data_IF_442742954764
#
_entry.id   IF_442742954764
#
_cell.length_a   1.000
_cell.length_b   1.000
_cell.length_c   1.000
_cell.angle_alpha   90.00
_cell.angle_beta   90.00
_cell.angle_gamma   90.00
#
_symmetry.space_group_name_H-M   'P 1'
#
loop_
_entity.id
_entity.type
_entity.pdbx_description
1 polymer ?
#
# COMPACT_ATOMS: atom_id res chain seq x y z
N UNK A 1 -1.48 17.90 3.49
CA UNK A 1 -0.87 17.96 2.30
C UNK A 1 -1.53 16.97 1.66
N UNK A 2 -1.30 16.88 0.48
CA UNK A 2 -1.96 15.79 -0.41
C UNK A 2 -1.06 14.43 -0.35
N UNK A 3 -1.25 13.60 -0.45
CA UNK A 3 -0.65 12.37 -0.38
C UNK A 3 -0.34 11.82 -1.65
N UNK A 4 0.95 12.05 -2.21
CA UNK A 4 1.26 11.82 -3.51
C UNK A 4 1.60 10.31 -3.53
N UNK A 5 0.80 9.88 -4.08
CA UNK A 5 1.06 8.75 -4.41
C UNK A 5 1.25 8.49 -5.75
N UNK A 6 2.64 7.44 -6.06
CA UNK A 6 2.74 7.79 -7.41
C UNK A 6 1.75 6.81 -8.04
N UNK A 7 0.91 7.34 -9.37
CA UNK A 7 0.12 6.58 -10.05
C UNK A 7 0.80 6.60 -11.19
N UNK A 8 1.13 5.12 -11.70
CA UNK A 8 1.91 5.08 -12.76
C UNK A 8 0.51 4.15 -13.63
N UNK A 9 0.21 5.18 -14.30
CA UNK A 9 -1.31 5.25 -15.05
C UNK A 9 -0.96 4.26 -15.93
N UNK A 10 -0.02 3.61 -16.68
CA UNK A 10 -0.30 2.89 -17.61
C UNK A 10 0.15 1.37 -17.68
N UNK A 11 -0.35 1.01 -16.39
CA UNK A 11 -0.86 -0.06 -15.83
C UNK A 11 -1.77 -0.77 -15.85
N UNK A 12 -2.58 -0.15 -16.62
CA UNK A 12 -3.95 -1.06 -17.27
C UNK A 12 -3.84 -1.85 -17.64
N UNK A 13 -4.47 -3.14 -17.26
CA UNK A 13 -5.09 -4.27 -17.75
C UNK A 13 -5.15 -4.35 -19.38
N UNK A 14 -6.13 -3.77 -20.03
CA UNK A 14 -6.18 -3.21 -21.35
C UNK A 14 -5.26 -2.78 -22.62
N UNK A 15 -4.58 -1.72 -21.39
CA UNK A 15 -3.45 -1.48 -22.49
C UNK A 15 -2.34 -1.76 -22.41
N UNK A 16 -1.77 -2.66 -21.37
CA UNK A 16 -0.83 -3.44 -21.12
C UNK A 16 -1.39 -5.05 -22.67
N UNK A 17 -2.59 -5.35 -22.47
CA UNK A 17 -3.01 -6.59 -23.70
C UNK A 17 -2.88 -5.77 -24.82
N UNK A 18 -3.80 -4.43 -25.13
CA UNK A 18 -3.42 -4.06 -26.13
C UNK A 18 -1.68 -3.62 -26.90
N UNK A 19 -1.15 -3.38 -26.16
CA UNK A 19 0.74 -2.98 -25.96
C UNK A 19 0.84 -4.59 -27.09
N UNK A 20 1.20 -5.59 -25.86
CA UNK A 20 1.09 -6.88 -26.24
C UNK A 20 0.37 -6.97 -27.61
N UNK A 21 -0.58 -7.03 -27.76
CA UNK A 21 -1.61 -7.21 -29.38
C UNK A 21 -0.82 -6.70 -30.79
N UNK A 22 0.08 -5.59 -30.12
CA UNK A 22 0.60 -4.41 -31.23
C UNK A 22 1.94 -5.10 -31.41
N UNK A 23 2.75 -5.38 -30.33
CA UNK A 23 4.10 -5.95 -30.27
C UNK A 23 3.76 -7.25 -31.28
N UNK A 24 3.08 -8.24 -31.14
CA UNK A 24 2.90 -9.53 -31.71
C UNK A 24 2.65 -9.49 -32.99
N UNK A 25 1.48 -8.68 -33.32
CA UNK A 25 1.34 -8.27 -34.86
C UNK A 25 2.27 -7.52 -35.31
N UNK A 26 3.33 -6.70 -35.28
CA UNK A 26 4.33 -5.79 -35.70
C UNK A 26 6.00 -6.45 -35.92
N UNK A 27 5.55 -7.99 -35.76
CA UNK A 27 6.38 -9.46 -36.02
C UNK A 27 5.95 -10.31 -37.20
N UNK A 28 6.77 -10.69 -37.99
CA UNK A 28 6.50 -10.56 -39.41
C UNK A 28 5.48 -12.52 -39.25
N UNK A 29 5.77 -13.17 -38.30
CA UNK A 29 5.47 -14.45 -38.38
C UNK A 29 4.11 -14.10 -37.78
N UNK A 30 3.35 -13.01 -37.37
CA UNK A 30 2.37 -13.00 -36.58
C UNK A 30 1.02 -11.98 -37.11
N UNK A 31 1.58 -11.14 -38.95
CA UNK A 31 1.10 -10.22 -39.30
C UNK A 31 -0.53 -9.86 -39.83
N UNK A 32 -0.84 -11.41 -40.08
CA UNK A 32 -2.11 -11.95 -40.21
C UNK A 32 -2.77 -12.98 -39.31
N UNK A 33 -2.57 -12.97 -37.99
CA UNK A 33 -2.85 -14.11 -36.88
C UNK A 33 -4.00 -13.59 -36.31
N UNK A 34 -5.13 -14.12 -36.60
CA UNK A 34 -6.61 -13.45 -35.77
C UNK A 34 -5.99 -14.32 -33.95
N UNK A 35 -5.96 -13.17 -33.03
CA UNK A 35 -5.58 -13.08 -32.00
C UNK A 35 -6.92 -13.23 -30.74
N UNK A 36 -8.29 -12.58 -31.99
CA UNK A 36 -9.19 -13.18 -30.93
C UNK A 36 -9.78 -14.86 -31.21
N UNK A 37 -9.71 -15.51 -32.20
CA UNK A 37 -10.25 -16.14 -32.35
C UNK A 37 -9.65 -17.72 -31.62
N UNK A 38 -8.49 -17.75 -31.33
CA UNK A 38 -7.09 -18.62 -30.98
C UNK A 38 -7.06 -18.56 -29.75
N UNK A 39 -6.49 -19.93 -29.12
CA UNK A 39 -5.93 -20.08 -28.46
C UNK A 39 -4.81 -19.17 -27.63
N UNK A 40 -4.17 -18.40 -28.81
CA UNK A 40 -3.08 -17.43 -28.53
C UNK A 40 -3.47 -16.08 -27.61
N UNK A 41 -4.83 -15.64 -27.88
CA UNK A 41 -5.50 -14.93 -27.02
C UNK A 41 -5.79 -15.43 -25.22
N UNK A 42 -5.70 -16.47 -25.01
CA UNK A 42 -5.79 -16.70 -23.53
C UNK A 42 -4.77 -16.45 -22.95
N UNK A 43 -3.41 -16.62 -23.67
CA UNK A 43 -2.06 -17.13 -23.57
C UNK A 43 -1.35 -15.17 -22.98
N UNK A 44 -2.08 -14.32 -24.05
CA UNK A 44 -2.08 -13.01 -23.92
C UNK A 44 -2.95 -12.32 -23.05
N UNK A 45 -3.74 -12.91 -22.63
CA UNK A 45 -4.47 -12.82 -21.63
C UNK A 45 -4.09 -13.00 -19.91
N UNK A 46 -3.31 -14.23 -19.92
CA UNK A 46 -2.54 -14.36 -18.70
C UNK A 46 -1.48 -13.64 -18.58
N UNK A 47 -0.57 -13.33 -19.87
CA UNK A 47 0.83 -12.73 -19.77
C UNK A 47 0.03 -11.23 -19.44
N UNK A 48 -0.74 -10.70 -19.83
CA UNK A 48 -1.48 -9.60 -19.23
C UNK A 48 -1.58 -9.07 -17.79
N UNK A 49 -2.40 -10.15 -17.51
CA UNK A 49 -2.86 -10.35 -16.18
C UNK A 49 -1.47 -10.37 -14.98
N UNK A 50 -0.39 -11.19 -15.44
CA UNK A 50 0.55 -11.41 -14.76
C UNK A 50 1.49 -10.05 -14.93
N UNK A 51 1.89 -9.52 -15.94
CA UNK A 51 2.32 -7.96 -15.71
C UNK A 51 1.38 -7.12 -15.06
N UNK A 52 0.57 -6.98 -15.50
CA UNK A 52 -0.18 -6.19 -14.57
C UNK A 52 -0.51 -6.52 -13.00
N UNK A 53 -0.20 -7.75 -12.74
CA UNK A 53 -0.52 -7.51 -11.45
C UNK A 53 1.10 -7.88 -11.05
N UNK A 54 2.27 -8.18 -11.46
CA UNK A 54 3.95 -7.59 -11.24
C UNK A 54 4.11 -5.51 -11.32
N UNK A 55 3.38 -5.20 -11.98
CA UNK A 55 3.20 -3.91 -12.02
C UNK A 55 2.42 -3.02 -10.98
N UNK A 56 1.61 -3.66 -9.99
CA UNK A 56 0.56 -3.48 -8.88
C UNK A 56 1.68 -3.43 -7.84
N UNK A 57 2.56 -4.86 -7.47
CA UNK A 57 3.71 -5.18 -6.92
C UNK A 57 4.73 -4.12 -6.53
N UNK A 58 5.17 -3.59 -8.03
CA UNK A 58 6.53 -3.03 -7.98
C UNK A 58 5.88 -1.22 -7.53
N UNK A 59 4.44 -0.74 -8.06
CA UNK A 59 4.12 0.42 -7.38
C UNK A 59 4.08 -0.02 -5.80
N UNK A 60 3.27 -0.81 -4.92
CA UNK A 60 3.08 -0.89 -4.13
C UNK A 60 4.33 -0.72 -3.23
N UNK A 61 5.29 -1.75 -3.87
CA UNK A 61 6.60 -1.58 -3.11
C UNK A 61 7.45 -0.14 -2.90
N UNK A 62 7.17 0.78 -4.21
CA UNK A 62 7.67 1.50 -4.55
C UNK A 62 7.27 2.77 -3.45
N UNK A 63 6.22 2.57 -3.01
CA UNK A 63 5.33 3.54 -2.30
C UNK A 63 5.55 3.47 -1.20
N UNK A 64 5.89 2.15 -0.50
CA UNK A 64 6.26 1.76 0.79
C UNK A 64 7.62 1.53 1.14
N UNK A 65 8.72 2.41 0.33
CA UNK A 65 10.37 3.34 0.62
C UNK A 65 9.78 4.64 0.74
N UNK A 66 8.75 4.70 0.64
CA UNK A 66 8.66 6.77 1.46
C UNK A 66 7.80 6.57 2.28
N UNK A 67 8.54 7.49 3.18
CA UNK A 67 7.67 7.44 4.55
C UNK A 67 6.37 8.48 4.22
N UNK A 68 6.14 9.53 3.63
CA UNK A 68 4.91 9.72 3.06
C UNK A 68 3.71 9.01 2.47
N UNK A 69 3.94 8.22 1.68
CA UNK A 69 3.55 6.86 1.11
C UNK A 69 3.24 5.63 1.50
N UNK A 70 3.83 4.52 2.36
CA UNK A 70 3.89 4.08 3.15
C UNK A 70 2.65 3.98 4.30
N UNK A 71 2.31 2.37 3.63
CA UNK A 71 0.74 2.14 4.60
C UNK A 71 0.98 1.28 5.88
N UNK A 72 1.91 0.36 5.55
CA UNK A 72 2.29 -0.46 6.37
C UNK A 72 2.87 -0.08 7.61
N UNK A 73 2.36 -0.08 8.75
CA UNK A 73 2.87 0.56 9.94
C UNK A 73 4.42 -0.04 10.23
N UNK A 74 4.67 -1.37 10.02
CA UNK A 74 6.14 -1.76 10.44
C UNK A 74 7.36 -1.29 9.44
N UNK A 75 6.88 -0.86 8.67
CA UNK A 75 7.83 0.02 7.06
C UNK A 75 7.80 1.61 7.58
N UNK A 76 6.40 2.03 8.05
CA UNK A 76 7.14 3.22 8.59
C UNK A 76 7.98 3.62 9.80
N UNK A 77 7.54 2.41 10.72
CA UNK A 77 8.14 2.45 12.09
C UNK A 77 10.03 2.13 11.59
N UNK A 78 10.12 1.36 10.38
CA UNK A 78 11.43 0.79 10.42
C UNK A 78 12.21 2.03 9.26
N UNK A 79 11.20 3.02 8.45
CA UNK A 79 11.70 4.59 8.06
C UNK A 79 12.23 5.31 9.05
N UNK A 80 10.98 5.54 9.88
CA UNK A 80 11.07 6.41 11.15
C UNK A 80 12.20 6.54 11.90
N UNK A 81 12.45 5.13 12.25
CA UNK A 81 14.03 4.61 12.86
C UNK A 81 15.03 4.67 12.41
N UNK A 82 15.38 5.07 10.96
CA UNK A 82 16.42 5.49 9.89
C UNK A 82 16.57 6.61 10.07
N UNK A 83 15.67 7.48 10.15
CA UNK A 83 15.78 9.21 10.60
C UNK A 83 15.86 9.28 11.90
N UNK A 84 16.13 8.50 12.41
CA UNK A 84 16.56 8.76 14.30
C UNK A 84 15.43 8.79 15.19
N UNK A 85 13.54 8.51 14.97
CA UNK A 85 12.57 8.75 15.47
C UNK A 85 12.09 7.23 16.08
N UNK A 86 12.34 7.10 17.68
CA UNK A 86 11.81 6.11 17.73
C UNK A 86 10.12 6.13 18.09
N UNK A 87 9.32 5.90 17.60
CA UNK A 87 7.91 5.70 17.82
C UNK A 87 7.62 5.23 18.98
N UNK A 88 6.98 5.64 20.01
CA UNK A 88 6.81 5.59 21.54
C UNK A 88 5.13 4.45 21.16
N UNK A 89 5.10 3.37 21.71
CA UNK A 89 3.59 2.43 21.93
C UNK A 89 2.21 3.46 22.49
N UNK A 90 1.22 3.53 22.16
CA UNK A 90 0.33 4.16 22.66
C UNK A 90 0.10 3.68 24.60
N UNK A 91 0.54 5.00 25.34
CA UNK A 91 -0.03 4.78 26.79
C UNK A 91 -0.89 5.61 27.39
N UNK A 92 -1.66 4.65 28.19
CA UNK A 92 -2.95 5.01 28.49
C UNK A 92 -2.24 6.43 29.51
N UNK A 93 -3.35 7.54 29.65
CA UNK A 93 -3.47 8.55 30.56
C UNK A 93 -2.63 8.51 31.82
N UNK A 94 -1.83 8.79 32.38
CA UNK A 94 -1.80 9.25 34.05
C UNK A 94 -1.95 10.15 34.19
N UNK A 95 -2.50 10.63 35.61
CA UNK A 95 -2.87 11.96 35.96
C UNK A 95 -2.62 11.23 37.51
N UNK A 96 -1.95 12.14 38.66
CA UNK A 96 -1.95 12.37 40.04
C UNK A 96 -2.89 13.32 40.51
N UNK A 97 -4.07 12.92 41.45
CA UNK A 97 -4.90 13.80 42.05
C UNK A 97 -4.30 13.96 43.73
N UNK A 98 -4.25 14.90 43.96
CA UNK A 98 -4.12 15.34 45.46
C UNK A 98 -5.55 15.70 46.20
N UNK A 99 -5.91 14.55 46.74
CA UNK A 99 -7.21 14.70 47.86
C UNK A 99 -6.95 14.85 48.88
N UNK A 100 -7.05 16.09 49.73
CA UNK A 100 -7.12 16.97 50.95
C UNK A 100 -8.22 17.00 51.55
N UNK A 101 -9.10 16.13 52.34
CA UNK A 101 -10.42 16.18 53.42
C UNK A 101 -10.02 16.64 54.75
N UNK A 102 -10.38 18.05 54.48
CA UNK A 102 -10.14 18.84 55.42
C UNK A 102 -11.61 18.50 56.37
N UNK A 103 -11.68 17.58 57.83
CA UNK A 103 -12.70 17.71 58.71
C UNK A 103 -13.86 16.32 58.19
N UNK A 104 -13.44 15.70 57.80
CA UNK A 104 -14.41 14.50 57.61
C UNK A 104 -14.92 13.87 58.46
N UNK A 105 -15.94 13.79 59.35
CA UNK A 105 -16.45 12.57 60.17
C UNK A 105 -16.72 11.76 59.44
N UNK A 106 -15.83 10.31 59.17
CA UNK A 106 -16.48 9.33 58.57
C UNK A 106 -16.91 9.24 57.59
N UNK A 107 -16.66 9.80 56.52
CA UNK A 107 -16.68 9.24 55.22
C UNK A 107 -15.51 8.53 54.26
N UNK A 108 -15.84 6.93 54.22
CA UNK A 108 -14.87 6.73 53.52
C UNK A 108 -14.49 6.71 51.88
N UNK A 109 -13.67 7.05 51.16
CA UNK A 109 -13.94 7.13 49.61
C UNK A 109 -13.00 6.00 49.49
N UNK A 110 -13.82 5.08 48.53
CA UNK A 110 -13.95 3.66 48.01
C UNK A 110 -13.36 4.41 46.04
N UNK A 111 -11.65 4.04 45.80
CA UNK A 111 -11.73 4.35 44.61
C UNK A 111 -11.54 3.07 43.75
N UNK A 112 -12.25 3.01 42.60
CA UNK A 112 -12.36 1.58 41.74
C UNK A 112 -10.99 2.24 41.19
#
# INVERSE_FOLDING_TARGET
>A
MANSKLIVSDLDFNDIKSNLKRFLQSQSQFQDYDFEGSGLAILIDILSYNTHYMAYLANMSTNELYLDSADIRNNIVSLAKMLGYTPNSPRAPKSSINIVVNNGTGTSITMA
#
